data_IF_509158576107
#
_entry.id   IF_509158576107
#
_cell.length_a   1.000
_cell.length_b   1.000
_cell.length_c   1.000
_cell.angle_alpha   90.00
_cell.angle_beta   90.00
_cell.angle_gamma   90.00
#
_symmetry.space_group_name_H-M   'P 1'
#
loop_
_entity.id
_entity.type
_entity.pdbx_description
1 polymer ?
#
# COMPACT_ATOMS: atom_id res chain seq x y z
N UNK A 1 22.30 27.05 23.70
CA UNK A 1 23.61 27.41 24.44
C UNK A 1 24.42 26.53 23.89
N UNK A 2 25.58 26.74 23.95
CA UNK A 2 27.03 26.18 23.93
C UNK A 2 27.09 25.41 25.29
N UNK A 3 27.84 24.30 25.34
CA UNK A 3 28.09 23.14 26.24
C UNK A 3 29.12 22.98 25.59
N UNK A 4 29.89 22.42 26.87
CA UNK A 4 31.20 21.49 26.66
C UNK A 4 31.31 19.94 27.93
N UNK A 5 31.97 19.05 27.77
CA UNK A 5 32.17 18.15 28.48
C UNK A 5 33.36 17.35 28.06
N UNK A 6 34.00 16.57 29.00
CA UNK A 6 35.27 16.12 29.07
C UNK A 6 35.05 14.62 28.82
N UNK A 7 34.79 14.01 28.29
CA UNK A 7 35.02 12.09 28.49
C UNK A 7 36.28 11.86 27.98
N UNK A 8 37.26 11.05 28.71
CA UNK A 8 38.21 10.05 28.27
C UNK A 8 39.22 11.34 27.85
N UNK A 9 39.15 12.12 28.52
CA UNK A 9 40.37 13.27 28.52
C UNK A 9 39.97 14.21 26.71
N UNK A 10 39.03 13.67 26.14
CA UNK A 10 38.93 14.24 24.91
C UNK A 10 37.73 15.27 25.79
N UNK A 11 37.57 16.78 24.72
CA UNK A 11 36.37 17.47 24.88
C UNK A 11 35.31 17.60 23.66
N UNK A 12 34.07 17.41 23.96
CA UNK A 12 33.10 17.53 23.12
C UNK A 12 32.22 18.91 23.38
N UNK A 13 31.97 19.53 22.48
CA UNK A 13 31.22 20.71 22.29
C UNK A 13 29.88 20.18 21.88
N UNK A 14 28.78 20.73 22.46
CA UNK A 14 27.27 20.49 22.35
C UNK A 14 26.56 22.15 22.46
N UNK A 15 25.84 22.14 21.19
CA UNK A 15 24.82 22.88 20.73
C UNK A 15 23.40 22.58 21.00
N UNK A 16 23.00 23.21 22.59
CA UNK A 16 22.11 22.46 22.67
C UNK A 16 20.60 23.56 23.07
N UNK A 17 19.63 23.74 22.31
CA UNK A 17 18.25 24.56 22.57
C UNK A 17 17.97 25.09 23.96
N UNK A 18 18.49 26.01 24.45
CA UNK A 18 17.89 26.20 25.77
C UNK A 18 16.65 26.47 25.77
N UNK A 19 15.57 26.66 26.57
CA UNK A 19 14.29 27.35 26.04
C UNK A 19 14.76 28.88 26.40
N UNK A 20 13.92 30.06 26.24
CA UNK A 20 14.35 31.40 26.29
C UNK A 20 12.82 31.12 27.77
N UNK A 21 14.09 31.10 28.77
CA UNK A 21 13.56 31.39 30.27
C UNK A 21 14.04 32.85 30.54
N UNK A 22 13.09 33.46 31.56
CA UNK A 22 13.64 35.02 32.07
C UNK A 22 14.96 34.30 33.18
N UNK A 23 15.16 33.17 33.29
CA UNK A 23 16.22 32.85 34.27
C UNK A 23 17.40 32.84 33.48
N UNK A 24 18.18 32.57 32.02
CA UNK A 24 18.91 32.77 31.26
C UNK A 24 19.19 31.49 30.75
N UNK A 25 20.28 31.16 30.52
CA UNK A 25 20.79 29.94 30.04
C UNK A 25 21.15 28.71 30.96
N UNK A 26 20.94 27.70 31.59
CA UNK A 26 21.45 26.93 32.65
C UNK A 26 22.89 26.80 32.45
N UNK A 27 23.88 26.99 33.49
CA UNK A 27 24.97 26.70 33.45
C UNK A 27 25.44 24.86 33.40
N UNK A 28 25.06 24.41 34.02
CA UNK A 28 25.06 23.08 33.92
C UNK A 28 23.54 21.88 33.46
N UNK A 29 23.61 21.28 32.26
CA UNK A 29 22.72 20.09 31.54
C UNK A 29 23.02 19.22 32.33
N UNK A 30 22.88 18.77 33.37
CA UNK A 30 22.82 17.32 33.94
C UNK A 30 22.09 15.76 33.67
N UNK A 31 22.40 14.76 33.51
CA UNK A 31 21.21 13.32 33.05
C UNK A 31 20.48 13.91 31.82
N UNK A 32 20.54 15.39 30.81
CA UNK A 32 19.52 15.04 29.57
C UNK A 32 20.10 14.31 28.35
N UNK A 33 19.04 13.78 28.21
CA UNK A 33 18.86 12.99 26.90
C UNK A 33 18.07 13.41 25.78
N UNK A 34 18.63 13.79 24.47
CA UNK A 34 18.16 14.62 23.40
C UNK A 34 18.95 13.74 22.61
N UNK A 35 17.52 14.06 21.04
CA UNK A 35 18.36 13.34 19.86
C UNK A 35 19.61 14.93 19.77
N UNK A 36 21.00 14.40 18.51
CA UNK A 36 21.43 15.27 18.16
C UNK A 36 22.20 14.35 17.50
N UNK A 37 23.03 15.65 16.27
CA UNK A 37 23.68 14.84 15.00
C UNK A 37 25.00 15.24 15.46
N UNK A 38 26.00 14.64 15.09
CA UNK A 38 26.93 15.19 14.61
C UNK A 38 27.47 15.32 13.80
N UNK A 39 28.27 16.71 14.05
CA UNK A 39 28.71 17.43 13.08
C UNK A 39 29.86 18.07 12.63
N UNK A 40 30.74 18.22 11.31
CA UNK A 40 31.80 18.77 11.25
C UNK A 40 31.92 19.84 10.17
N UNK A 41 32.22 21.29 11.12
CA UNK A 41 32.14 22.29 10.31
C UNK A 41 33.12 23.17 11.07
N UNK A 42 34.28 23.52 9.87
CA UNK A 42 35.40 23.92 10.82
C UNK A 42 35.49 25.13 10.91
N UNK A 43 34.35 26.64 10.19
CA UNK A 43 34.02 27.50 11.07
C UNK A 43 33.51 27.72 12.56
N UNK A 44 32.39 26.84 12.45
CA UNK A 44 31.48 26.15 13.56
C UNK A 44 32.84 25.79 14.65
N UNK A 45 33.27 24.98 14.26
CA UNK A 45 34.10 24.21 15.45
C UNK A 45 35.46 25.33 15.86
N UNK A 46 35.86 26.48 15.06
CA UNK A 46 36.93 27.39 15.62
C UNK A 46 35.75 28.27 16.87
N UNK A 47 34.98 28.72 15.97
CA UNK A 47 34.13 29.30 17.18
C UNK A 47 33.46 28.56 18.69
N UNK A 48 33.18 27.29 18.58
CA UNK A 48 33.41 26.93 19.73
C UNK A 48 34.22 26.95 20.48
N UNK A 49 35.54 26.42 19.76
CA UNK A 49 36.82 26.22 20.76
C UNK A 49 37.22 27.90 21.57
N UNK A 50 36.99 29.05 20.48
CA UNK A 50 37.34 30.07 21.04
C UNK A 50 36.44 30.93 21.95
N UNK A 51 35.25 30.31 22.26
CA UNK A 51 34.42 30.30 22.99
C UNK A 51 34.30 30.07 24.15
N UNK A 52 34.57 28.49 23.94
CA UNK A 52 35.26 27.72 25.56
C UNK A 52 36.62 28.18 25.84
N UNK A 53 37.44 28.45 25.38
CA UNK A 53 38.71 28.58 25.75
C UNK A 53 38.37 29.90 26.60
N UNK A 54 38.33 30.93 26.16
CA UNK A 54 38.05 32.27 27.24
C UNK A 54 36.85 31.82 28.16
N UNK A 55 36.21 30.50 27.94
CA UNK A 55 35.45 30.21 29.45
C UNK A 55 36.37 29.67 30.55
N UNK A 56 37.22 29.04 29.93
CA UNK A 56 37.98 27.81 30.76
C UNK A 56 39.26 28.23 31.17
N UNK A 57 40.00 29.53 30.60
CA UNK A 57 41.16 30.06 31.02
C UNK A 57 41.98 29.27 30.14
N UNK A 58 41.79 28.62 29.08
CA UNK A 58 42.65 27.61 28.29
C UNK A 58 43.21 28.61 26.87
N UNK A 59 44.11 27.87 26.52
CA UNK A 59 45.00 28.34 25.13
C UNK A 59 44.22 27.72 24.09
N UNK A 60 43.33 28.27 22.83
CA UNK A 60 43.05 27.65 21.76
C UNK A 60 43.67 26.54 21.31
N UNK A 61 44.92 26.43 21.30
CA UNK A 61 45.71 25.53 20.48
C UNK A 61 45.66 24.16 21.69
N UNK A 62 45.87 24.98 22.88
CA UNK A 62 45.87 23.75 24.03
C UNK A 62 44.15 22.91 24.11
N UNK A 63 43.23 23.59 23.75
CA UNK A 63 41.99 23.05 23.50
C UNK A 63 41.79 22.50 22.45
N UNK A 64 42.63 22.88 21.43
CA UNK A 64 42.22 21.98 19.87
C UNK A 64 42.58 20.65 20.13
N UNK A 65 43.81 20.72 20.75
CA UNK A 65 44.73 19.44 20.73
C UNK A 65 44.21 18.25 21.56
N UNK A 66 43.15 18.38 22.45
CA UNK A 66 42.35 17.47 22.96
C UNK A 66 41.00 17.34 22.50
N UNK A 67 40.23 18.58 22.22
CA UNK A 67 39.32 18.63 21.29
C UNK A 67 38.44 17.96 20.32
N UNK A 68 37.23 16.95 20.16
CA UNK A 68 37.11 16.27 18.99
C UNK A 68 36.51 17.37 18.07
N UNK A 69 37.15 17.02 16.74
CA UNK A 69 36.98 18.09 15.64
C UNK A 69 35.46 17.94 15.39
N UNK A 70 34.36 16.92 15.57
CA UNK A 70 33.17 16.75 15.72
C UNK A 70 32.55 17.43 17.09
N UNK A 71 31.18 18.11 16.57
CA UNK A 71 30.58 19.07 17.36
C UNK A 71 28.95 17.89 17.46
N UNK A 72 28.35 18.18 18.67
CA UNK A 72 26.80 17.60 19.13
C UNK A 72 25.85 19.25 18.77
N UNK A 73 25.45 18.81 17.48
CA UNK A 73 24.56 19.49 17.69
C UNK A 73 22.36 19.12 17.31
N UNK A 74 21.93 19.57 18.45
CA UNK A 74 20.79 19.24 18.66
C UNK A 74 19.76 19.84 18.07
N UNK A 75 20.14 21.03 17.44
CA UNK A 75 19.28 21.75 16.38
C UNK A 75 19.02 21.27 15.08
N UNK A 76 20.29 20.57 14.41
CA UNK A 76 19.96 19.62 13.40
C UNK A 76 19.81 19.03 13.06
N UNK A 77 18.79 18.21 14.40
CA UNK A 77 18.42 16.91 14.57
C UNK A 77 16.50 17.56 13.81
N UNK A 78 15.92 17.05 12.83
CA UNK A 78 15.05 17.09 12.72
C UNK A 78 13.97 16.72 13.37
N UNK A 79 13.14 16.29 14.11
CA UNK A 79 12.23 15.99 15.37
C UNK A 79 10.74 15.81 14.22
N UNK A 80 10.21 17.01 13.42
CA UNK A 80 9.39 16.75 12.56
C UNK A 80 9.63 15.63 11.71
N UNK A 81 10.79 15.28 10.56
CA UNK A 81 10.56 14.45 10.10
C UNK A 81 10.44 12.55 10.62
N UNK A 82 10.96 12.80 11.99
CA UNK A 82 10.55 11.54 12.52
C UNK A 82 9.09 11.37 13.36
N UNK A 83 8.80 12.38 13.55
CA UNK A 83 6.96 12.92 14.20
C UNK A 83 6.07 12.18 12.60
N UNK A 84 6.63 13.11 12.03
CA UNK A 84 5.85 12.81 10.34
C UNK A 84 5.30 11.23 9.42
N UNK A 85 7.12 10.34 9.52
CA UNK A 85 6.61 8.67 9.76
C UNK A 85 5.97 8.25 10.88
N UNK A 86 6.34 8.87 12.05
CA UNK A 86 5.55 7.65 12.90
C UNK A 86 4.12 7.85 12.29
N UNK A 87 3.90 9.07 11.93
CA UNK A 87 2.31 9.36 11.96
C UNK A 87 1.98 8.74 10.57
N UNK A 88 2.36 8.75 9.89
CA UNK A 88 2.54 7.95 8.46
C UNK A 88 2.25 6.46 8.59
N UNK A 89 3.35 5.66 9.67
CA UNK A 89 3.37 4.15 9.55
C UNK A 89 2.00 3.84 10.94
N UNK A 90 1.70 4.57 11.76
CA UNK A 90 0.31 4.64 12.66
C UNK A 90 -0.79 4.57 11.59
N UNK A 91 -1.43 5.26 10.10
CA UNK A 91 -2.29 5.63 9.35
C UNK A 91 -2.48 3.85 9.03
N UNK A 92 -1.27 3.78 8.24
CA UNK A 92 -0.58 2.57 7.50
C UNK A 92 -1.72 1.46 8.24
N UNK A 93 -0.58 1.42 9.38
CA UNK A 93 -1.37 0.44 10.47
C UNK A 93 -2.93 0.17 11.05
N UNK A 94 -3.18 1.39 11.08
CA UNK A 94 -4.61 1.20 11.24
C UNK A 94 -5.20 0.79 9.80
N UNK A 95 -5.30 1.13 8.66
CA UNK A 95 -6.11 1.02 7.62
C UNK A 95 -5.62 -0.77 7.05
N UNK A 96 -4.29 -1.10 7.39
CA UNK A 96 -4.23 -2.89 7.82
C UNK A 96 -5.06 -3.74 8.76
N UNK A 97 -5.19 -3.09 9.30
CA UNK A 97 -6.03 -3.43 10.65
C UNK A 97 -7.26 -3.61 10.47
N UNK A 98 -8.37 -2.40 9.70
CA UNK A 98 -9.08 -2.18 9.39
C UNK A 98 -9.31 -3.25 8.29
N UNK A 99 -8.61 -3.69 7.01
CA UNK A 99 -8.76 -4.41 5.96
C UNK A 99 -8.89 -6.16 6.84
N UNK A 100 -8.05 -6.08 7.79
CA UNK A 100 -7.93 -7.83 8.57
C UNK A 100 -9.30 -8.13 9.02
N UNK A 101 -9.94 -6.53 9.87
CA UNK A 101 -11.31 -7.06 10.08
C UNK A 101 -12.60 -7.20 9.68
N UNK A 102 -11.80 -6.37 8.17
CA UNK A 102 -13.65 -7.17 7.44
C UNK A 102 -12.41 -8.52 7.01
N UNK A 103 -11.60 -9.16 6.71
CA UNK A 103 -11.39 -9.99 6.36
C UNK A 103 -11.96 -11.49 7.02
N UNK A 104 -11.81 -10.97 7.86
CA UNK A 104 -12.33 -12.11 9.19
C UNK A 104 -13.90 -12.17 9.79
N UNK A 105 -14.26 -10.59 8.84
CA UNK A 105 -15.89 -11.12 9.08
C UNK A 105 -16.23 -11.42 7.67
N UNK A 106 -15.44 -11.70 6.60
CA UNK A 106 -16.03 -11.83 5.46
C UNK A 106 -15.71 -13.68 5.35
N UNK A 107 -14.93 -13.91 6.03
CA UNK A 107 -14.52 -15.48 6.95
C UNK A 107 -15.70 -16.06 7.63
N UNK A 108 -15.78 -15.70 8.71
CA UNK A 108 -16.82 -16.19 9.21
C UNK A 108 -18.16 -16.18 8.75
N UNK A 109 -18.63 -14.83 8.01
CA UNK A 109 -20.42 -14.36 7.25
C UNK A 109 -19.77 -14.98 6.29
N UNK A 110 -20.40 -16.23 5.22
CA UNK A 110 -20.41 -15.79 3.48
C UNK A 110 -20.92 -14.62 3.36
N UNK A 111 -22.32 -14.71 4.06
CA UNK A 111 -22.97 -13.54 3.39
C UNK A 111 -22.46 -12.24 2.78
N UNK A 112 -21.58 -11.96 3.29
CA UNK A 112 -20.29 -10.56 2.97
C UNK A 112 -19.04 -10.78 1.89
N UNK A 113 -18.65 -12.22 1.83
CA UNK A 113 -18.10 -12.59 0.24
C UNK A 113 -18.47 -12.51 -1.14
N UNK A 114 -17.48 -12.20 -1.70
CA UNK A 114 -18.36 -11.47 -3.07
C UNK A 114 -18.80 -12.74 -3.58
N UNK A 115 -18.83 -14.11 -4.04
CA UNK A 115 -19.31 -14.62 -4.73
C UNK A 115 -21.17 -14.24 -4.25
N UNK A 116 -21.32 -14.44 -2.96
CA UNK A 116 -22.59 -14.50 -2.42
C UNK A 116 -23.46 -13.63 -2.68
N UNK A 117 -22.76 -12.43 -2.76
CA UNK A 117 -23.04 -11.02 -2.75
C UNK A 117 -23.22 -10.83 -4.72
N UNK A 118 -22.88 -11.46 -5.53
CA UNK A 118 -23.33 -11.82 -6.51
C UNK A 118 -24.57 -12.29 -6.32
N UNK A 119 -24.70 -13.71 -6.37
CA UNK A 119 -25.33 -14.76 -6.02
C UNK A 119 -26.86 -13.86 -6.12
N UNK A 120 -26.91 -12.92 -4.68
CA UNK A 120 -27.97 -12.48 -4.25
C UNK A 120 -28.87 -11.65 -5.68
N UNK A 121 -28.18 -11.24 -6.06
CA UNK A 121 -28.82 -10.74 -7.44
C UNK A 121 -29.71 -11.60 -8.25
N UNK A 122 -29.39 -13.03 -8.34
CA UNK A 122 -30.18 -13.71 -9.32
C UNK A 122 -31.24 -14.73 -8.54
N UNK A 123 -31.22 -14.46 -6.84
CA UNK A 123 -32.60 -15.41 -6.16
C UNK A 123 -31.63 -16.05 -5.11
N UNK A 124 -31.90 -17.27 -4.36
CA UNK A 124 -31.87 -17.60 -3.25
C UNK A 124 -30.20 -17.74 -3.45
N UNK A 125 -29.76 -17.16 -3.02
CA UNK A 125 -28.41 -17.34 -3.07
C UNK A 125 -27.69 -18.20 -2.26
N UNK A 126 -28.17 -18.73 -1.31
CA UNK A 126 -27.72 -19.91 -0.65
C UNK A 126 -27.85 -21.44 -1.35
N UNK A 127 -29.08 -21.81 -1.64
CA UNK A 127 -29.38 -22.57 -2.93
C UNK A 127 -28.03 -22.76 -3.67
N UNK A 128 -28.20 -21.26 -4.22
CA UNK A 128 -27.05 -20.97 -5.80
C UNK A 128 -26.04 -21.47 -5.34
N UNK A 129 -25.23 -20.94 -3.98
CA UNK A 129 -23.72 -21.13 -3.49
C UNK A 129 -23.65 -22.33 -3.34
N UNK A 130 -24.44 -23.14 -2.32
CA UNK A 130 -24.47 -24.77 -2.66
C UNK A 130 -24.05 -25.75 -3.63
N UNK A 131 -25.32 -25.49 -4.73
CA UNK A 131 -24.92 -25.58 -6.13
C UNK A 131 -23.72 -25.49 -7.03
N UNK A 132 -23.24 -24.07 -7.03
CA UNK A 132 -21.72 -23.58 -7.44
C UNK A 132 -20.55 -24.21 -6.62
N UNK A 133 -20.56 -24.53 -5.61
CA UNK A 133 -19.46 -25.32 -4.72
C UNK A 133 -19.27 -26.27 -4.88
N UNK A 134 -20.43 -26.99 -5.11
CA UNK A 134 -20.32 -28.49 -5.66
C UNK A 134 -19.98 -28.92 -7.07
N UNK A 135 -20.22 -28.04 -8.31
CA UNK A 135 -20.06 -27.99 -9.67
C UNK A 135 -18.76 -27.42 -9.53
N UNK A 136 -18.02 -26.69 -8.51
CA UNK A 136 -16.76 -25.90 -9.06
C UNK A 136 -15.54 -27.27 -8.97
N UNK A 137 -15.93 -28.53 -7.89
CA UNK A 137 -14.71 -29.16 -7.31
C UNK A 137 -14.52 -29.94 -8.98
N UNK A 138 -15.52 -30.31 -9.87
CA UNK A 138 -14.99 -30.65 -10.93
C UNK A 138 -15.10 -29.86 -12.05
N UNK A 139 -15.20 -28.20 -12.40
CA UNK A 139 -15.04 -26.87 -12.95
C UNK A 139 -13.56 -27.36 -13.72
N UNK A 140 -13.70 -27.28 -15.41
CA UNK A 140 -13.04 -27.35 -16.45
C UNK A 140 -12.51 -25.80 -16.38
N UNK A 141 -11.27 -25.26 -16.23
CA UNK A 141 -11.04 -23.77 -16.56
C UNK A 141 -10.88 -23.88 -18.35
N UNK A 142 -11.72 -22.49 -18.77
CA UNK A 142 -11.81 -22.61 -20.00
C UNK A 142 -11.27 -20.71 -20.14
N UNK A 143 -10.28 -20.79 -21.43
CA UNK A 143 -9.82 -19.75 -21.88
C UNK A 143 -8.66 -19.30 -21.17
N UNK A 144 -8.78 -19.81 -19.93
CA UNK A 144 -7.69 -18.69 -18.79
C UNK A 144 -8.05 -19.19 -17.36
N UNK A 145 -7.51 -19.26 -16.54
CA UNK A 145 -7.16 -20.15 -15.69
C UNK A 145 -7.79 -19.77 -14.85
N UNK A 146 -8.22 -18.92 -15.14
CA UNK A 146 -8.99 -18.02 -14.07
C UNK A 146 -10.60 -17.74 -13.97
N UNK A 147 -11.14 -18.36 -15.42
CA UNK A 147 -12.75 -18.81 -15.75
C UNK A 147 -12.83 -20.54 -15.60
N UNK A 148 -14.22 -20.01 -15.57
CA UNK A 148 -14.28 -21.65 -15.08
C UNK A 148 -16.25 -21.71 -15.78
N UNK A 149 -16.21 -22.57 -16.55
CA UNK A 149 -17.85 -22.56 -17.04
C UNK A 149 -18.25 -24.46 -16.11
N UNK A 150 -19.14 -24.10 -14.90
CA UNK A 150 -19.76 -25.26 -15.00
C UNK A 150 -20.84 -25.74 -15.69
N UNK A 151 -21.50 -26.41 -15.11
CA UNK A 151 -23.34 -26.95 -15.84
C UNK A 151 -24.20 -26.23 -15.58
N UNK A 152 -23.96 -25.20 -14.37
CA UNK A 152 -25.15 -24.29 -14.22
C UNK A 152 -24.54 -22.69 -14.53
N UNK A 153 -22.68 -22.44 -13.79
CA UNK A 153 -22.49 -20.99 -13.60
C UNK A 153 -21.41 -21.01 -14.29
N UNK A 154 -21.37 -19.70 -14.72
CA UNK A 154 -20.05 -18.98 -14.85
C UNK A 154 -19.29 -18.27 -13.90
N UNK A 155 -17.80 -18.81 -13.44
CA UNK A 155 -17.38 -18.64 -11.95
C UNK A 155 -16.12 -17.06 -13.02
N UNK A 156 -15.65 -16.76 -12.67
CA UNK A 156 -14.86 -15.83 -13.19
C UNK A 156 -14.12 -15.06 -11.33
N UNK A 157 -12.72 -15.35 -11.47
CA UNK A 157 -12.00 -15.61 -10.20
C UNK A 157 -11.19 -14.05 -10.61
N UNK A 158 -11.22 -13.45 -9.56
CA UNK A 158 -10.07 -12.24 -10.00
C UNK A 158 -9.00 -12.09 -8.83
N UNK A 159 -8.17 -10.96 -8.70
CA UNK A 159 -7.08 -11.06 -7.62
C UNK A 159 -7.80 -10.53 -6.21
N UNK A 160 -8.73 -10.14 -6.64
CA UNK A 160 -9.92 -9.11 -5.63
C UNK A 160 -11.21 -9.80 -5.26
N UNK A 161 -11.65 -10.15 -6.47
CA UNK A 161 -13.26 -10.50 -6.75
C UNK A 161 -13.43 -12.17 -7.28
N UNK A 162 -14.55 -12.65 -6.93
CA UNK A 162 -14.94 -13.68 -7.67
C UNK A 162 -16.42 -13.61 -7.82
N UNK A 163 -16.51 -13.32 -8.65
CA UNK A 163 -17.83 -13.46 -9.82
C UNK A 163 -18.56 -15.02 -10.00
N UNK A 164 -19.69 -15.31 -9.50
CA UNK A 164 -20.84 -16.38 -9.88
C UNK A 164 -21.85 -15.87 -10.94
N UNK A 165 -22.04 -16.34 -11.80
CA UNK A 165 -23.12 -15.82 -12.57
C UNK A 165 -24.03 -17.34 -13.46
N UNK A 166 -25.34 -17.31 -12.76
CA UNK A 166 -25.91 -18.55 -13.58
C UNK A 166 -25.92 -18.38 -14.76
N UNK A 167 -25.70 -19.47 -15.77
CA UNK A 167 -25.83 -19.41 -17.09
C UNK A 167 -26.79 -18.68 -17.89
N UNK A 168 -28.24 -19.58 -17.23
CA UNK A 168 -29.63 -18.95 -17.80
C UNK A 168 -29.57 -17.55 -17.59
N UNK A 169 -28.95 -17.04 -16.73
CA UNK A 169 -29.09 -15.42 -17.05
C UNK A 169 -28.22 -14.39 -17.60
N UNK A 170 -27.30 -15.30 -18.15
CA UNK A 170 -26.50 -14.69 -19.51
C UNK A 170 -27.42 -14.37 -20.87
N UNK A 171 -27.95 -12.79 -21.14
CA UNK A 171 -28.13 -12.87 -22.66
C UNK A 171 -27.22 -12.42 -23.49
N UNK A 172 -26.30 -11.95 -22.95
CA UNK A 172 -25.17 -11.53 -24.23
C UNK A 172 -24.20 -11.50 -24.43
N UNK A 173 -23.15 -12.25 -24.97
CA UNK A 173 -22.00 -11.77 -24.59
C UNK A 173 -21.01 -11.64 -25.96
N UNK A 174 -19.99 -10.44 -26.08
CA UNK A 174 -19.48 -9.74 -27.24
C UNK A 174 -17.83 -9.47 -26.40
N UNK A 175 -17.35 -9.40 -27.36
CA UNK A 175 -15.52 -9.01 -27.11
C UNK A 175 -15.73 -7.50 -28.20
N UNK A 176 -14.61 -6.66 -27.20
CA UNK A 176 -14.83 -5.03 -28.11
C UNK A 176 -13.59 -4.68 -27.72
N UNK A 177 -12.43 -3.44 -28.57
CA UNK A 177 -11.41 -3.40 -28.96
C UNK A 177 -11.01 -2.19 -27.93
N UNK A 178 -10.08 -2.35 -26.73
CA UNK A 178 -10.50 -0.93 -26.03
C UNK A 178 -8.65 -0.99 -25.92
N UNK A 179 -8.51 0.81 -26.48
CA UNK A 179 -7.44 1.41 -26.44
C UNK A 179 -7.19 2.08 -25.36
N UNK A 180 -6.06 1.50 -25.00
CA UNK A 180 -5.68 2.34 -23.92
C UNK A 180 -4.31 3.07 -23.84
N UNK A 181 -4.34 4.51 -23.70
CA UNK A 181 -2.74 5.39 -23.93
C UNK A 181 -2.12 5.03 -22.83
N UNK A 182 -1.09 4.72 -22.63
CA UNK A 182 -0.15 4.44 -20.93
C UNK A 182 1.06 4.99 -21.43
N UNK A 183 1.32 6.56 -21.12
CA UNK A 183 3.23 6.69 -21.11
C UNK A 183 3.39 6.89 -22.80
N UNK A 184 2.57 7.49 -23.53
CA UNK A 184 2.73 7.22 -24.98
C UNK A 184 3.02 6.18 -25.94
N UNK A 185 2.43 4.72 -25.16
CA UNK A 185 2.23 3.26 -25.61
C UNK A 185 0.84 3.40 -25.91
N UNK A 186 0.50 2.59 -27.18
CA UNK A 186 -1.04 2.54 -27.43
C UNK A 186 -0.91 0.77 -27.00
N UNK A 187 -1.86 0.52 -26.00
CA UNK A 187 -2.05 -0.80 -25.66
C UNK A 187 -3.75 -1.20 -25.86
N UNK A 188 -3.61 -2.26 -26.77
CA UNK A 188 -5.01 -2.81 -26.98
C UNK A 188 -5.09 -4.52 -26.31
N UNK A 189 -6.32 -3.81 -25.80
CA UNK A 189 -7.12 -5.00 -25.46
C UNK A 189 -7.98 -5.37 -25.81
N UNK A 190 -8.65 -7.09 -25.47
CA UNK A 190 -9.64 -7.35 -26.33
C UNK A 190 -10.58 -8.39 -24.68
N UNK A 191 -11.43 -7.18 -24.15
CA UNK A 191 -12.04 -7.45 -23.18
C UNK A 191 -13.07 -8.46 -23.39
N UNK A 192 -13.30 -9.53 -23.09
CA UNK A 192 -14.48 -10.25 -22.77
C UNK A 192 -15.57 -9.53 -22.23
N UNK A 193 -16.99 -9.49 -22.73
CA UNK A 193 -17.78 -8.35 -22.27
C UNK A 193 -19.00 -9.49 -21.96
N UNK A 194 -19.40 -9.72 -20.67
CA UNK A 194 -20.78 -10.41 -20.81
C UNK A 194 -21.95 -9.87 -19.72
N UNK A 195 -23.17 -9.29 -20.36
CA UNK A 195 -24.21 -8.93 -20.20
C UNK A 195 -25.11 -10.10 -19.29
N UNK A 196 -25.88 -9.51 -18.37
CA UNK A 196 -26.89 -10.43 -17.79
C UNK A 196 -28.13 -9.36 -18.10
N UNK A 197 -29.15 -10.78 -17.74
CA UNK A 197 -30.96 -10.00 -17.53
C UNK A 197 -31.12 -8.93 -16.65
N UNK A 198 -30.62 -9.01 -15.35
CA UNK A 198 -30.58 -7.68 -14.98
C UNK A 198 -29.41 -6.47 -15.27
N UNK A 199 -29.07 -6.64 -16.35
CA UNK A 199 -28.63 -5.36 -17.08
C UNK A 199 -27.33 -5.71 -16.19
N UNK A 200 -26.76 -6.30 -15.55
CA UNK A 200 -25.29 -5.87 -15.01
C UNK A 200 -24.11 -6.92 -16.63
N UNK A 201 -23.13 -5.74 -16.66
CA UNK A 201 -21.84 -5.76 -17.56
C UNK A 201 -20.67 -6.42 -16.46
N UNK A 202 -20.25 -7.84 -16.84
CA UNK A 202 -18.70 -8.07 -16.39
C UNK A 202 -17.80 -7.91 -17.41
N UNK A 203 -16.63 -7.98 -17.40
CA UNK A 203 -15.40 -7.56 -17.92
C UNK A 203 -14.56 -8.48 -17.76
N UNK A 204 -14.25 -9.64 -18.26
CA UNK A 204 -13.04 -10.32 -18.16
C UNK A 204 -11.85 -9.79 -19.14
N UNK A 205 -10.62 -9.20 -18.57
CA UNK A 205 -9.49 -8.78 -19.11
C UNK A 205 -8.65 -9.81 -19.22
N UNK A 206 -7.58 -9.96 -20.36
CA UNK A 206 -6.20 -10.30 -20.82
C UNK A 206 -7.07 -11.49 -20.66
N UNK A 207 -7.97 -11.86 -21.62
CA UNK A 207 -8.42 -13.38 -22.24
C UNK A 207 -7.50 -13.16 -23.74
N UNK A 208 -6.98 -14.23 -24.46
CA UNK A 208 -6.21 -14.48 -25.71
C UNK A 208 -7.89 -14.67 -26.61
N UNK A 209 -7.42 -14.37 -27.64
CA UNK A 209 -8.87 -13.95 -28.75
C UNK A 209 -9.09 -16.23 -28.88
N UNK A 210 -8.77 -16.94 -28.66
CA UNK A 210 -8.71 -18.45 -28.56
C UNK A 210 -9.50 -18.57 -27.50
N UNK A 211 -9.18 -18.11 -26.43
CA UNK A 211 -9.48 -17.91 -25.28
C UNK A 211 -11.44 -17.49 -25.19
N UNK A 212 -11.39 -16.22 -25.96
CA UNK A 212 -12.46 -15.95 -25.67
C UNK A 212 -13.64 -16.64 -26.79
N UNK A 213 -13.14 -17.21 -27.71
CA UNK A 213 -13.45 -18.38 -28.45
C UNK A 213 -14.25 -19.70 -27.84
N UNK A 214 -13.04 -20.04 -27.27
CA UNK A 214 -13.39 -20.80 -26.05
C UNK A 214 -14.52 -20.82 -25.31
N UNK A 215 -14.60 -19.82 -24.87
CA UNK A 215 -15.40 -19.37 -23.78
C UNK A 215 -16.39 -19.40 -24.44
N UNK A 216 -16.95 -18.52 -25.79
CA UNK A 216 -18.38 -17.78 -26.18
C UNK A 216 -18.88 -19.22 -26.78
N UNK A 217 -17.89 -20.28 -27.40
CA UNK A 217 -18.40 -21.52 -28.25
C UNK A 217 -19.01 -22.54 -27.13
N UNK A 218 -18.52 -22.34 -25.37
CA UNK A 218 -18.56 -23.40 -25.07
C UNK A 218 -20.20 -22.67 -24.32
N UNK A 219 -20.58 -21.31 -24.49
CA UNK A 219 -21.28 -21.29 -24.32
C UNK A 219 -22.59 -21.63 -24.84
N UNK A 220 -22.58 -21.02 -26.16
CA UNK A 220 -23.27 -21.08 -26.99
C UNK A 220 -23.91 -22.87 -26.91
N UNK A 221 -23.08 -23.56 -27.08
CA UNK A 221 -23.25 -24.62 -26.99
C UNK A 221 -24.37 -25.76 -26.08
N UNK A 222 -24.32 -24.47 -24.82
CA UNK A 222 -25.28 -24.97 -23.41
C UNK A 222 -26.60 -24.11 -23.91
N UNK A 223 -26.52 -23.18 -24.23
CA UNK A 223 -27.39 -21.83 -24.52
C UNK A 223 -27.12 -21.29 -25.80
N UNK A 224 -27.81 -21.85 -26.31
CA UNK A 224 -27.75 -20.79 -28.19
C UNK A 224 -28.36 -19.75 -28.23
N UNK A 225 -29.29 -19.45 -27.54
CA UNK A 225 -30.00 -17.94 -27.34
C UNK A 225 -28.89 -16.95 -26.98
N UNK A 226 -28.23 -17.25 -26.23
CA UNK A 226 -27.49 -16.19 -25.92
C UNK A 226 -26.81 -15.52 -27.28
N UNK A 227 -27.34 -13.90 -27.23
CA UNK A 227 -26.63 -13.02 -28.53
C UNK A 227 -25.20 -13.10 -28.11
N UNK A 228 -24.56 -13.08 -29.28
CA UNK A 228 -22.71 -12.67 -29.69
C UNK A 228 -22.66 -11.54 -30.58
N UNK A 229 -21.43 -10.99 -30.05
CA UNK A 229 -21.24 -9.96 -31.28
C UNK A 229 -20.75 -8.79 -30.62
N UNK A 230 -21.00 -7.40 -31.74
CA UNK A 230 -21.29 -6.46 -31.35
C UNK A 230 -22.38 -6.44 -32.55
N UNK A 231 -23.74 -5.36 -32.05
CA UNK A 231 -24.77 -5.49 -32.56
C UNK A 231 -24.06 -3.54 -33.24
N UNK A 232 -23.71 -3.24 -34.41
CA UNK A 232 -23.26 -2.66 -35.19
C UNK A 232 -24.69 -1.57 -35.34
#
# INVERSE_FOLDING_TARGET
>A
GIYYTFYNGICYYIIYPTGSTDKGTPAIIDGATFPAKLHHSEPIYNALVKNVSEMVNFTEDGLKSVSCDLFINSYAYNTNYSRFMIIGFMIIALISLIFLVLLIIAAINPNYSSPVRTLKKYGDYKTLFAIAVTEYDTAVAVGRKNVFITDTFLIIITKTDTDIIPLENITWVYDYNEVYHKKGNTIMYHPLCIVTDIKKLYKIRHVSEKGIDSIVNTLLSRYPEIMTGCNN
#
